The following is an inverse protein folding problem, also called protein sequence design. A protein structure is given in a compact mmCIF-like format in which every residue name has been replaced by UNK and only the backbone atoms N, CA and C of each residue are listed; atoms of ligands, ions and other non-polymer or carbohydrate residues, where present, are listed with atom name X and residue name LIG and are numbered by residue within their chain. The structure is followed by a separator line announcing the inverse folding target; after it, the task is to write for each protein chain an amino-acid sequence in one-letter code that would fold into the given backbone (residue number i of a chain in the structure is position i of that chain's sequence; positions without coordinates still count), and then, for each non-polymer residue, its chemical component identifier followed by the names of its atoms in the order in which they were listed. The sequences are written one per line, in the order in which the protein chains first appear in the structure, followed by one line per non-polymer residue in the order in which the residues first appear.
data_IF_116802690367
#
_entry.id   IF_116802690367
#
_cell.length_a   1.000
_cell.length_b   1.000
_cell.length_c   1.000
_cell.angle_alpha   90.00
_cell.angle_beta   90.00
_cell.angle_gamma   90.00
#
_symmetry.space_group_name_H-M   'P 1'
#
loop_
_entity.id
_entity.type
_entity.pdbx_description
1 polymer ?
#
# COMPACT_ATOMS: atom_id res chain seq x y z
N UNK A 1 15.96 -43.71 46.18
CA UNK A 1 15.74 -42.71 45.05
C UNK A 1 14.61 -42.72 44.37
N UNK A 2 13.71 -41.71 44.01
CA UNK A 2 12.49 -41.93 43.68
C UNK A 2 12.39 -40.62 43.00
N UNK A 3 12.30 -40.35 41.34
CA UNK A 3 12.23 -39.46 41.08
C UNK A 3 10.86 -39.36 40.06
N UNK A 4 9.89 -38.46 40.68
CA UNK A 4 8.06 -38.37 39.93
C UNK A 4 8.76 -37.49 39.25
N UNK A 5 8.11 -38.21 37.65
CA UNK A 5 7.64 -37.35 36.22
C UNK A 5 6.70 -36.51 36.55
N UNK A 6 7.28 -34.99 36.55
CA UNK A 6 5.90 -34.19 36.33
C UNK A 6 5.41 -33.82 34.79
N UNK A 7 5.23 -34.74 34.35
CA UNK A 7 3.95 -33.86 33.02
C UNK A 7 3.38 -33.38 33.04
N UNK A 8 2.79 -32.11 33.25
CA UNK A 8 1.71 -31.11 33.72
C UNK A 8 1.39 -29.76 32.02
N UNK A 9 0.70 -30.49 31.34
CA UNK A 9 -0.74 -29.15 30.76
C UNK A 9 -0.09 -28.06 30.03
N UNK A 10 -0.67 -28.44 28.52
CA UNK A 10 -0.67 -26.99 27.78
C UNK A 10 -0.47 -25.62 28.85
N UNK A 11 -0.16 -24.63 28.97
CA UNK A 11 -0.03 -23.32 29.26
C UNK A 11 -0.86 -22.83 28.65
N UNK A 12 -2.49 -22.68 29.11
CA UNK A 12 -3.32 -21.78 28.64
C UNK A 12 -2.95 -20.13 29.17
N UNK A 13 -3.46 -19.93 27.59
CA UNK A 13 -2.51 -18.57 27.10
C UNK A 13 -3.82 -17.31 27.60
N UNK A 14 -4.86 -17.23 27.99
CA UNK A 14 -5.84 -15.99 28.60
C UNK A 14 -5.36 -15.15 29.61
N UNK A 15 -3.87 -14.84 29.15
CA UNK A 15 -3.76 -13.44 30.35
C UNK A 15 -4.80 -12.23 30.06
N UNK A 16 -5.60 -12.69 31.42
CA UNK A 16 -6.69 -11.30 32.47
C UNK A 16 -5.50 -10.43 32.43
N UNK A 17 -5.44 -9.29 32.18
CA UNK A 17 -5.40 -7.69 32.15
C UNK A 17 -5.86 -6.72 33.24
N UNK A 18 -5.88 -6.81 34.49
CA UNK A 18 -6.71 -5.65 35.34
C UNK A 18 -5.67 -4.07 35.24
N UNK A 19 -6.55 -3.29 34.67
CA UNK A 19 -5.86 -2.05 34.69
C UNK A 19 -6.05 -1.63 35.73
N UNK A 20 -5.05 -1.16 36.86
CA UNK A 20 -5.14 0.05 37.66
C UNK A 20 -5.05 1.33 37.56
N UNK A 21 -6.71 1.86 37.98
CA UNK A 21 -7.26 3.09 37.64
C UNK A 21 -6.22 4.09 38.54
N UNK A 22 -5.60 3.50 39.84
CA UNK A 22 -5.49 4.41 40.86
C UNK A 22 -3.39 4.81 40.23
N UNK A 23 -2.83 4.62 38.98
CA UNK A 23 -1.96 4.72 38.32
C UNK A 23 -1.64 6.10 38.14
N UNK A 24 -0.42 7.00 38.99
CA UNK A 24 -0.63 8.51 39.26
C UNK A 24 -0.46 9.13 37.59
N UNK A 25 -0.45 8.14 36.89
CA UNK A 25 -0.02 8.72 35.27
C UNK A 25 -1.57 9.22 34.99
N UNK A 26 -2.64 8.66 35.29
CA UNK A 26 -3.88 8.88 35.10
C UNK A 26 -4.84 10.18 35.89
N UNK A 27 -4.02 10.31 36.95
CA UNK A 27 -4.47 11.59 38.08
C UNK A 27 -4.04 13.08 38.23
N UNK A 28 -3.18 13.18 36.88
CA UNK A 28 -2.94 14.51 37.00
C UNK A 28 -3.20 15.23 36.02
N UNK A 29 -3.58 16.67 35.81
CA UNK A 29 -4.26 17.85 35.41
C UNK A 29 -5.81 17.90 35.58
N UNK A 30 -6.51 18.29 36.21
CA UNK A 30 -7.46 19.41 36.30
C UNK A 30 -7.77 20.38 37.46
N UNK A 31 -6.66 21.15 37.80
CA UNK A 31 -6.86 21.91 39.07
C UNK A 31 -7.59 23.19 38.22
N UNK A 32 -8.45 23.85 38.21
CA UNK A 32 -9.00 24.89 37.91
C UNK A 32 -9.36 25.64 38.88
N UNK A 33 -8.81 26.93 39.24
CA UNK A 33 -9.04 27.58 40.32
C UNK A 33 -10.75 28.37 40.49
N UNK A 34 -11.39 28.17 41.69
CA UNK A 34 -12.80 28.18 41.65
C UNK A 34 -13.01 29.91 42.53
N UNK A 35 -13.51 30.44 41.91
CA UNK A 35 -14.19 32.06 42.24
C UNK A 35 -15.28 32.35 41.66
N UNK A 36 -16.42 32.80 42.85
CA UNK A 36 -18.20 33.29 42.26
C UNK A 36 -19.14 32.17 41.80
N UNK A 37 -19.70 31.89 42.63
CA UNK A 37 -21.24 32.31 42.84
C UNK A 37 -22.08 31.25 42.05
N UNK A 38 -23.03 30.36 42.71
CA UNK A 38 -24.05 29.69 42.56
C UNK A 38 -25.15 30.41 42.15
N UNK A 39 -26.56 29.67 41.57
CA UNK A 39 -26.99 28.29 41.16
C UNK A 39 -28.13 28.51 40.58
N UNK A 40 -28.52 27.08 39.60
CA UNK A 40 -29.73 26.90 38.94
C UNK A 40 -29.49 25.87 38.82
N UNK A 41 -30.86 24.38 38.89
CA UNK A 41 -31.04 23.35 38.33
C UNK A 41 -31.60 23.24 36.83
N UNK A 42 -31.64 22.19 36.05
CA UNK A 42 -31.06 20.68 35.78
C UNK A 42 -31.04 20.43 34.70
N UNK A 43 -30.26 19.31 33.89
CA UNK A 43 -30.86 17.53 34.65
C UNK A 43 -28.83 17.02 34.92
N UNK A 44 -28.74 15.98 34.44
CA UNK A 44 -30.36 14.64 33.80
C UNK A 44 -29.65 13.64 35.24
N UNK A 45 -30.04 12.05 34.56
CA UNK A 45 -29.23 11.20 35.21
C UNK A 45 -28.71 9.93 34.10
N UNK A 46 -27.34 9.84 34.22
CA UNK A 46 -26.59 8.22 34.23
C UNK A 46 -26.94 7.83 35.22
N UNK A 47 -27.00 6.33 35.24
CA UNK A 47 -26.95 5.30 36.15
C UNK A 47 -25.70 4.75 36.41
N UNK A 48 -25.09 4.41 37.60
CA UNK A 48 -24.13 3.60 37.86
C UNK A 48 -24.69 2.48 38.38
N UNK A 49 -24.06 1.29 37.51
CA UNK A 49 -24.34 -0.03 38.11
C UNK A 49 -24.85 -0.81 39.16
N UNK A 50 -25.50 -1.68 38.33
CA UNK A 50 -25.79 -3.04 39.53
C UNK A 50 -25.60 -4.01 38.70
N UNK A 51 -24.70 -5.05 39.52
CA UNK A 51 -24.32 -6.39 39.06
C UNK A 51 -25.11 -7.74 39.78
N UNK A 52 -26.36 -8.43 39.24
CA UNK A 52 -27.00 -8.91 39.79
C UNK A 52 -26.53 -10.64 39.81
N UNK A 53 -26.13 -11.75 41.03
CA UNK A 53 -25.40 -12.88 40.04
C UNK A 53 -26.54 -13.73 39.26
N UNK A 54 -26.06 -14.61 38.45
CA UNK A 54 -26.69 -14.89 37.72
C UNK A 54 -26.57 -16.53 38.04
N UNK A 55 -28.28 -17.11 38.32
CA UNK A 55 -28.54 -18.87 38.79
C UNK A 55 -27.78 -19.63 38.00
N UNK A 56 -27.59 -20.72 38.70
CA UNK A 56 -27.65 -22.21 37.92
C UNK A 56 -29.09 -22.38 37.62
N UNK A 57 -29.38 -22.81 35.97
CA UNK A 57 -30.14 -23.69 35.15
C UNK A 57 -30.08 -24.79 34.49
N UNK A 58 -30.44 -26.22 35.25
CA UNK A 58 -29.88 -26.88 34.18
C UNK A 58 -31.20 -27.09 33.31
N UNK A 59 -30.70 -27.41 32.02
CA UNK A 59 -32.01 -28.07 30.89
C UNK A 59 -30.72 -29.49 29.97
N UNK A 60 -31.22 -30.49 29.38
CA UNK A 60 -30.87 -31.15 29.02
C UNK A 60 -30.60 -31.82 27.77
N UNK A 61 -29.95 -32.76 27.09
CA UNK A 61 -29.79 -33.23 26.16
C UNK A 61 -30.15 -33.86 25.14
N UNK A 62 -28.88 -33.60 23.39
CA UNK A 62 -29.45 -34.93 23.01
C UNK A 62 -28.06 -35.05 22.13
N UNK A 63 -27.57 -36.51 21.22
CA UNK A 63 -26.78 -36.72 20.22
C UNK A 63 -27.07 -35.54 19.32
N UNK A 64 -25.68 -35.98 18.70
CA UNK A 64 -24.67 -36.50 18.18
C UNK A 64 -24.27 -36.92 16.90
N UNK A 65 -23.12 -37.05 16.58
CA UNK A 65 -22.26 -38.19 15.19
C UNK A 65 -21.05 -37.98 15.02
N UNK A 66 -20.71 -38.63 14.86
CA UNK A 66 -18.94 -39.16 15.28
C UNK A 66 -18.23 -38.80 13.80
N UNK A 67 -16.88 -38.09 13.66
CA UNK A 67 -16.30 -38.53 12.26
C UNK A 67 -14.66 -39.01 12.89
N UNK A 68 -14.62 -39.92 11.99
CA UNK A 68 -13.36 -40.76 12.70
C UNK A 68 -11.91 -40.43 12.30
N UNK A 69 -10.89 -40.70 13.74
CA UNK A 69 -9.70 -40.73 13.38
C UNK A 69 -9.16 -41.93 12.05
N UNK A 70 -8.25 -41.53 11.96
CA UNK A 70 -7.18 -42.80 10.98
C UNK A 70 -6.26 -42.58 11.59
N UNK A 71 -5.40 -43.02 12.19
CA UNK A 71 -3.35 -43.37 12.81
C UNK A 71 -2.67 -43.97 11.77
N UNK A 72 -1.40 -43.39 11.74
CA UNK A 72 -0.17 -44.43 11.95
C UNK A 72 0.96 -42.64 11.69
N UNK A 73 2.07 -42.57 12.01
CA UNK A 73 2.89 -43.75 12.92
C UNK A 73 4.26 -43.31 12.67
N UNK A 74 4.88 -42.69 13.91
CA UNK A 74 6.30 -42.03 14.56
C UNK A 74 7.19 -43.23 14.17
N UNK A 75 7.96 -43.44 13.20
CA UNK A 75 9.46 -44.33 13.49
C UNK A 75 10.81 -43.70 12.96
N UNK A 76 11.67 -43.69 13.22
CA UNK A 76 12.91 -43.01 13.60
C UNK A 76 14.37 -42.93 12.40
N UNK A 77 14.97 -41.67 12.44
CA UNK A 77 15.91 -41.26 12.07
C UNK A 77 17.10 -42.24 11.87
N UNK A 78 17.82 -42.55 10.97
CA UNK A 78 18.83 -43.77 10.46
C UNK A 78 19.94 -42.67 10.21
N UNK A 79 21.42 -43.39 10.47
CA UNK A 79 22.63 -42.17 10.37
C UNK A 79 23.03 -43.67 9.62
N UNK A 80 23.59 -42.87 8.61
CA UNK A 80 24.59 -43.51 7.27
C UNK A 80 25.85 -42.67 6.75
N UNK A 81 27.20 -43.23 6.82
CA UNK A 81 28.03 -42.09 6.77
C UNK A 81 29.51 -42.56 6.04
N UNK A 82 29.12 -42.57 4.43
CA UNK A 82 30.47 -42.85 3.23
C UNK A 82 31.02 -44.15 3.64
N UNK A 83 31.51 -44.57 2.83
CA UNK A 83 32.49 -44.52 1.64
C UNK A 83 32.69 -45.05 0.42
N UNK A 84 33.15 -43.94 -0.67
CA UNK A 84 34.32 -44.38 -1.58
C UNK A 84 33.71 -45.47 -3.09
N UNK A 85 34.06 -44.96 -3.92
CA UNK A 85 35.14 -45.29 -5.25
C UNK A 85 34.17 -44.56 -6.49
N UNK A 86 34.90 -43.50 -7.25
CA UNK A 86 36.14 -44.10 -8.34
C UNK A 86 36.11 -45.29 -9.32
N UNK A 87 36.17 -45.07 -10.66
CA UNK A 87 37.11 -44.36 -11.40
C UNK A 87 35.90 -43.64 -12.95
N UNK A 88 36.95 -42.79 -13.12
CA UNK A 88 37.49 -42.24 -14.27
C UNK A 88 36.87 -42.43 -15.78
N UNK A 89 36.06 -41.77 -16.53
CA UNK A 89 36.81 -42.02 -18.17
C UNK A 89 36.38 -40.39 -18.78
N UNK A 90 38.45 -40.20 -18.96
CA UNK A 90 38.51 -39.12 -19.79
C UNK A 90 38.21 -39.25 -21.47
N UNK A 91 37.68 -38.30 -22.31
CA UNK A 91 38.04 -37.79 -23.44
C UNK A 91 38.32 -36.26 -23.90
N UNK A 92 39.13 -35.93 -23.43
CA UNK A 92 39.79 -34.68 -24.30
C UNK A 92 39.84 -34.71 -25.74
N UNK A 93 39.36 -34.15 -26.85
CA UNK A 93 39.64 -34.01 -28.19
C UNK A 93 39.80 -32.19 -28.33
N UNK A 94 40.65 -31.82 -28.16
CA UNK A 94 41.35 -30.40 -28.73
C UNK A 94 41.51 -30.81 -30.09
N UNK A 95 40.58 -29.22 -30.99
CA UNK A 95 41.24 -29.40 -31.90
C UNK A 95 41.56 -28.00 -32.39
N UNK A 96 42.85 -28.18 -32.49
CA UNK A 96 43.29 -26.47 -33.16
C UNK A 96 43.38 -26.62 -34.67
N UNK A 97 42.98 -25.29 -35.74
CA UNK A 97 42.91 -25.64 -36.74
C UNK A 97 42.88 -23.98 -37.18
N UNK A 98 43.28 -23.02 -37.35
CA UNK A 98 43.54 -21.77 -38.36
C UNK A 98 43.25 -21.81 -39.63
N UNK A 99 41.99 -21.49 -39.63
CA UNK A 99 41.68 -21.02 -41.00
C UNK A 99 41.33 -19.49 -41.15
N UNK A 100 41.50 -18.25 -41.27
CA UNK A 100 41.31 -16.74 -41.18
C UNK A 100 40.16 -16.74 -42.67
N UNK A 101 38.73 -16.78 -41.94
CA UNK A 101 37.90 -16.72 -43.12
C UNK A 101 37.14 -14.85 -42.27
N UNK A 102 36.91 -14.08 -43.39
CA UNK A 102 37.07 -12.72 -43.07
C UNK A 102 35.80 -12.86 -42.27
N UNK A 103 35.15 -11.69 -41.12
CA UNK A 103 34.17 -11.95 -40.70
C UNK A 103 33.09 -11.05 -40.97
N UNK A 104 32.92 -11.37 -42.35
CA UNK A 104 31.14 -10.15 -42.12
C UNK A 104 30.55 -9.98 -40.93
N UNK A 105 30.47 -9.16 -40.04
CA UNK A 105 29.26 -8.86 -39.27
C UNK A 105 28.68 -8.46 -39.70
N UNK A 106 27.51 -9.63 -39.72
CA UNK A 106 26.06 -9.60 -39.88
C UNK A 106 25.77 -8.59 -38.68
N UNK A 107 25.25 -7.52 -38.59
CA UNK A 107 24.76 -6.79 -37.41
C UNK A 107 23.42 -7.24 -37.05
N UNK A 108 22.92 -8.18 -36.56
CA UNK A 108 22.27 -8.28 -35.39
C UNK A 108 21.51 -7.22 -35.27
N UNK A 109 20.17 -7.10 -35.56
CA UNK A 109 19.74 -5.98 -34.42
C UNK A 109 20.51 -6.55 -32.56
N UNK A 110 20.03 -5.50 -31.71
CA UNK A 110 20.78 -6.10 -30.44
C UNK A 110 19.64 -6.56 -29.49
N UNK A 111 18.74 -7.57 -30.17
CA UNK A 111 18.02 -8.96 -29.07
C UNK A 111 17.76 -8.73 -28.21
N UNK A 112 17.50 -7.77 -27.25
CA UNK A 112 17.69 -7.57 -25.94
C UNK A 112 16.32 -8.87 -25.23
N UNK A 113 16.69 -9.38 -24.51
CA UNK A 113 15.76 -10.50 -24.17
C UNK A 113 14.55 -9.76 -23.10
N UNK A 114 13.34 -10.23 -23.96
CA UNK A 114 12.49 -9.74 -23.62
C UNK A 114 11.88 -9.57 -22.07
N UNK A 115 12.39 -11.05 -21.56
CA UNK A 115 12.55 -10.91 -19.46
C UNK A 115 13.04 -9.81 -19.36
N UNK A 116 14.59 -8.99 -19.75
CA UNK A 116 15.04 -8.38 -19.57
C UNK A 116 14.23 -6.90 -19.52
N UNK A 117 14.41 -6.72 -20.75
CA UNK A 117 13.92 -5.65 -20.74
C UNK A 117 12.75 -5.08 -19.73
N UNK A 118 11.59 -6.23 -19.62
CA UNK A 118 10.38 -5.95 -18.56
C UNK A 118 10.98 -5.76 -17.29
N UNK A 119 12.38 -6.71 -16.76
CA UNK A 119 13.03 -6.40 -15.63
C UNK A 119 13.58 -4.85 -15.60
N UNK A 120 14.01 -4.67 -16.83
CA UNK A 120 15.02 -3.42 -16.72
C UNK A 120 13.95 -2.30 -16.56
N UNK A 121 12.72 -1.98 -16.98
CA UNK A 121 11.62 -1.00 -16.98
C UNK A 121 11.49 -1.29 -15.79
N UNK A 122 10.97 -2.26 -15.03
CA UNK A 122 10.47 -2.45 -13.96
C UNK A 122 10.83 -1.33 -12.79
N UNK A 123 12.33 -2.17 -12.75
CA UNK A 123 13.26 -1.59 -11.67
C UNK A 123 13.62 0.18 -11.97
N UNK A 124 13.44 0.95 -12.96
CA UNK A 124 13.13 1.98 -13.49
C UNK A 124 12.19 2.71 -12.44
N UNK A 125 10.89 1.83 -12.78
CA UNK A 125 9.62 2.68 -12.54
C UNK A 125 9.37 2.58 -11.71
N UNK A 126 9.64 1.42 -10.86
CA UNK A 126 9.54 1.72 -9.49
C UNK A 126 10.40 1.86 -8.38
N UNK A 127 11.52 2.35 -8.93
CA UNK A 127 13.28 2.87 -8.31
C UNK A 127 13.58 1.32 -7.27
N UNK A 128 13.46 0.50 -8.30
CA UNK A 128 14.17 -1.01 -7.49
C UNK A 128 14.85 -1.57 -8.31
N UNK A 129 15.83 -2.15 -7.66
CA UNK A 129 17.15 -3.15 -7.96
C UNK A 129 16.73 -4.88 -7.63
N UNK A 130 16.03 -5.29 -8.68
CA UNK A 130 15.70 -6.87 -8.72
C UNK A 130 16.75 -7.00 -9.77
N UNK A 131 17.59 -8.16 -9.14
CA UNK A 131 18.17 -8.82 -10.10
C UNK A 131 17.92 -10.07 -11.04
N UNK A 132 18.54 -10.29 -12.06
CA UNK A 132 18.36 -11.67 -12.89
C UNK A 132 18.03 -12.68 -12.08
N UNK A 133 17.87 -13.02 -10.97
CA UNK A 133 17.35 -14.35 -10.10
C UNK A 133 16.48 -14.93 -10.71
N UNK A 134 16.60 -16.63 -10.55
CA UNK A 134 16.00 -17.37 -11.28
C UNK A 134 14.41 -17.34 -10.64
N UNK A 135 14.33 -16.48 -9.81
CA UNK A 135 13.08 -16.78 -9.14
C UNK A 135 12.57 -14.89 -9.81
N UNK A 136 13.22 -14.38 -10.26
CA UNK A 136 12.28 -12.76 -10.66
C UNK A 136 12.22 -13.07 -12.19
N UNK A 137 12.92 -13.52 -12.62
CA UNK A 137 13.13 -14.01 -14.06
C UNK A 137 12.11 -15.02 -14.63
N UNK A 138 11.74 -16.23 -13.62
CA UNK A 138 10.91 -17.06 -13.56
C UNK A 138 9.29 -16.69 -13.85
N UNK A 139 9.05 -15.48 -12.66
CA UNK A 139 7.52 -14.76 -12.88
C UNK A 139 7.78 -14.41 -14.14
N UNK A 140 8.77 -13.60 -14.79
CA UNK A 140 8.64 -12.57 -15.34
C UNK A 140 8.42 -13.37 -17.03
N UNK A 141 9.31 -14.30 -17.19
CA UNK A 141 9.33 -15.31 -18.51
C UNK A 141 8.15 -16.39 -18.38
N UNK A 142 7.85 -16.79 -17.15
CA UNK A 142 6.48 -18.00 -16.94
C UNK A 142 5.21 -16.82 -17.52
N UNK A 143 5.18 -16.04 -17.47
CA UNK A 143 4.03 -14.88 -18.41
C UNK A 143 4.39 -14.76 -20.09
N UNK A 144 5.90 -14.72 -19.77
CA UNK A 144 6.18 -14.74 -21.79
C UNK A 144 5.98 -16.22 -22.45
N UNK A 145 5.45 -16.70 -21.60
CA UNK A 145 5.92 -18.58 -22.20
C UNK A 145 3.91 -18.64 -22.27
N UNK A 146 2.81 -17.91 -21.76
CA UNK A 146 1.29 -18.10 -21.76
C UNK A 146 0.88 -16.90 -22.41
N UNK A 147 1.13 -16.53 -23.64
CA UNK A 147 0.68 -15.41 -24.74
C UNK A 147 0.81 -14.11 -24.16
N UNK A 148 1.67 -13.70 -23.56
CA UNK A 148 1.83 -12.04 -23.09
C UNK A 148 3.67 -11.66 -23.47
N UNK A 149 3.37 -10.64 -24.59
CA UNK A 149 4.54 -10.16 -25.14
C UNK A 149 5.19 -8.90 -23.38
N UNK A 150 6.32 -8.60 -23.74
CA UNK A 150 7.11 -7.98 -23.04
C UNK A 150 6.58 -6.48 -22.80
N UNK A 151 5.86 -5.80 -23.81
CA UNK A 151 5.16 -4.74 -23.50
C UNK A 151 3.52 -5.09 -22.71
N UNK A 152 2.94 -5.49 -22.59
CA UNK A 152 1.66 -6.16 -21.92
C UNK A 152 2.08 -6.45 -20.17
N UNK A 153 3.50 -6.72 -20.19
CA UNK A 153 4.02 -6.97 -18.44
C UNK A 153 4.78 -5.43 -18.20
N UNK A 154 5.05 -4.81 -19.04
CA UNK A 154 5.29 -3.04 -19.04
C UNK A 154 4.30 -2.52 -18.79
N UNK A 155 3.28 -2.53 -19.84
CA UNK A 155 1.68 -2.33 -19.38
C UNK A 155 1.23 -1.93 -17.85
N UNK A 156 1.16 -3.59 -17.67
CA UNK A 156 1.02 -3.82 -16.49
C UNK A 156 1.49 -3.25 -14.97
N UNK A 157 2.69 -3.05 -15.42
CA UNK A 157 3.63 -2.38 -14.63
C UNK A 157 3.48 -0.96 -14.59
N UNK A 158 3.40 -0.12 -15.72
CA UNK A 158 2.85 0.84 -15.69
C UNK A 158 1.37 1.54 -15.06
N UNK A 159 0.16 0.54 -14.99
CA UNK A 159 -0.44 0.72 -14.67
C UNK A 159 -0.72 0.68 -12.81
N UNK A 160 -0.12 -0.35 -12.66
CA UNK A 160 0.18 -0.65 -11.22
C UNK A 160 1.22 0.41 -10.42
N UNK A 161 2.32 1.45 -11.29
CA UNK A 161 2.85 1.88 -10.29
C UNK A 161 2.11 3.18 -10.84
N UNK A 162 0.96 3.61 -11.35
CA UNK A 162 0.12 4.53 -11.83
C UNK A 162 -0.27 4.63 -10.06
N UNK A 163 -1.24 3.25 -10.00
CA UNK A 163 -2.26 3.01 -9.05
C UNK A 163 -1.84 3.08 -7.68
N UNK A 164 -0.44 2.76 -7.03
CA UNK A 164 -0.13 2.05 -5.98
C UNK A 164 0.94 3.37 -5.75
N UNK A 165 2.08 3.56 -6.50
CA UNK A 165 3.09 4.21 -5.88
C UNK A 165 3.31 4.84 -4.68
N UNK A 166 2.32 5.84 -5.17
CA UNK A 166 1.66 7.18 -4.09
C UNK A 166 0.99 7.00 -2.95
N UNK A 167 0.43 5.64 -2.86
CA UNK A 167 -0.38 5.32 -1.69
C UNK A 167 0.68 4.13 -0.51
N UNK A 168 0.60 4.81 0.58
CA UNK A 168 1.67 4.16 1.44
C UNK A 168 1.67 2.95 1.92
N UNK A 169 0.44 2.00 1.66
CA UNK A 169 -0.19 0.50 2.14
C UNK A 169 0.06 -0.33 0.72
N UNK A 170 0.20 0.34 -0.56
CA UNK A 170 0.09 -0.45 -1.63
C UNK A 170 1.18 -0.53 -2.36
N UNK A 171 2.22 0.41 -2.21
CA UNK A 171 3.52 0.69 -3.00
C UNK A 171 4.05 -0.31 -2.66
N UNK A 172 4.54 -0.92 -1.56
CA UNK A 172 5.53 -1.80 -0.85
C UNK A 172 4.90 -3.58 -1.33
N UNK A 173 3.77 -3.30 -2.02
CA UNK A 173 3.07 -4.48 -2.98
C UNK A 173 3.71 -4.91 -4.64
N UNK A 174 4.47 -3.72 -4.81
CA UNK A 174 4.94 -3.28 -6.17
C UNK A 174 6.03 -4.36 -6.20
N UNK A 175 5.79 -6.37 -6.79
CA UNK A 175 6.99 -6.97 -6.78
C UNK A 175 6.39 -7.64 -8.04
N UNK A 176 7.84 -8.13 -8.69
CA UNK A 176 7.69 -9.10 -9.76
C UNK A 176 6.59 -10.43 -9.24
N UNK A 177 6.92 -10.82 -8.62
CA UNK A 177 6.23 -12.08 -7.91
C UNK A 177 4.16 -11.42 -7.16
N UNK A 178 4.18 -10.16 -6.84
CA UNK A 178 2.84 -9.74 -6.99
C UNK A 178 1.86 -9.47 -8.32
N UNK A 179 3.00 -8.96 -9.18
CA UNK A 179 2.31 -8.23 -10.56
C UNK A 179 2.45 -9.28 -11.44
N UNK A 180 3.33 -10.23 -11.69
CA UNK A 180 3.66 -11.64 -12.53
C UNK A 180 3.06 -12.87 -11.91
N UNK A 181 2.64 -13.02 -10.84
CA UNK A 181 2.01 -14.39 -10.51
C UNK A 181 1.24 -14.48 -11.56
N UNK A 182 0.63 -16.12 -11.86
CA UNK A 182 -0.27 -16.83 -12.96
C UNK A 182 -1.66 -16.07 -12.56
N UNK A 183 -1.89 -15.89 -11.07
CA UNK A 183 -3.31 -15.99 -10.53
C UNK A 183 -4.08 -14.39 -10.69
N UNK A 184 -2.40 -13.12 -10.52
CA UNK A 184 -3.04 -12.40 -10.94
C UNK A 184 -3.03 -11.53 -11.96
N UNK A 185 -1.73 -11.70 -13.35
CA UNK A 185 -1.20 -10.87 -14.27
C UNK A 185 -2.32 -10.83 -15.09
N UNK A 186 -3.26 -11.61 -15.53
CA UNK A 186 -4.40 -12.16 -16.17
C UNK A 186 -5.39 -10.53 -15.98
N UNK A 187 -5.87 -10.36 -14.32
CA UNK A 187 -6.73 -9.59 -13.72
C UNK A 187 -6.10 -8.75 -14.10
N UNK A 188 -5.02 -8.10 -13.64
CA UNK A 188 -3.75 -6.83 -13.46
C UNK A 188 -3.85 -6.50 -15.55
N UNK A 189 -3.77 -7.20 -16.09
CA UNK A 189 -3.70 -7.13 -18.24
C UNK A 189 -5.03 -6.32 -18.07
N UNK A 190 -5.91 -7.41 -18.13
CA UNK A 190 -7.38 -6.66 -18.52
C UNK A 190 -7.74 -5.24 -17.88
N UNK A 191 -7.25 -4.57 -16.86
CA UNK A 191 -7.56 -3.35 -15.52
C UNK A 191 -6.70 -2.38 -16.70
N UNK A 192 -5.12 -2.87 -16.72
CA UNK A 192 -4.24 -2.10 -17.70
C UNK A 192 -4.38 -1.49 -19.07
N UNK A 193 -4.98 -2.79 -19.94
CA UNK A 193 -5.44 -2.10 -21.22
C UNK A 193 -6.67 -1.02 -21.19
N UNK A 194 -7.97 -1.20 -20.32
CA UNK A 194 -8.61 -0.62 -19.88
C UNK A 194 -8.73 0.88 -19.58
N UNK A 195 -7.47 1.04 -18.77
CA UNK A 195 -6.13 1.74 -18.58
C UNK A 195 -5.79 2.97 -19.64
N UNK A 196 -5.04 2.14 -20.41
CA UNK A 196 -4.27 2.48 -21.89
C UNK A 196 -5.69 3.12 -22.97
N UNK A 197 -7.06 2.42 -22.96
CA UNK A 197 -8.10 2.62 -23.37
C UNK A 197 -8.29 4.37 -23.37
N UNK A 198 -8.36 4.48 -21.64
CA UNK A 198 -9.11 5.78 -20.90
C UNK A 198 -8.26 6.97 -21.19
N UNK A 199 -7.05 6.80 -21.73
CA UNK A 199 -6.14 7.53 -21.95
C UNK A 199 -4.66 7.59 -20.90
N UNK A 200 -4.50 6.55 -20.16
CA UNK A 200 -3.38 6.20 -18.98
C UNK A 200 -3.89 7.31 -17.86
N UNK A 201 -4.67 7.73 -17.68
CA UNK A 201 -5.39 8.69 -16.59
C UNK A 201 -4.27 8.59 -15.03
N UNK A 202 -4.01 9.50 -14.60
CA UNK A 202 -3.03 9.68 -13.29
C UNK A 202 -4.34 9.07 -12.09
N UNK A 203 -4.19 8.43 -11.19
CA UNK A 203 -4.20 8.21 -9.91
C UNK A 203 -4.04 9.11 -9.32
N UNK A 204 -4.75 9.90 -8.22
CA UNK A 204 -4.82 11.07 -7.29
C UNK A 204 -5.71 10.45 -6.17
N UNK A 205 -5.24 10.03 -4.84
CA UNK A 205 -6.15 9.85 -4.12
C UNK A 205 -7.00 9.05 -3.89
N UNK A 206 -6.52 7.60 -4.58
CA UNK A 206 -7.14 6.36 -4.94
C UNK A 206 -8.09 6.09 -6.06
N UNK A 207 -8.52 7.46 -6.64
CA UNK A 207 -9.31 7.64 -8.12
C UNK A 207 -8.44 8.21 -9.26
N UNK A 208 -8.99 7.52 -10.04
CA UNK A 208 -8.76 7.85 -11.29
C UNK A 208 -9.05 9.40 -11.94
N UNK A 209 -8.31 10.27 -12.49
CA UNK A 209 -8.92 11.55 -12.73
C UNK A 209 -9.56 11.45 -14.52
N UNK A 210 -10.54 11.98 -14.56
CA UNK A 210 -11.26 12.04 -15.79
C UNK A 210 -10.01 13.09 -16.97
N UNK A 211 -10.56 12.50 -18.20
CA UNK A 211 -10.20 13.58 -19.23
C UNK A 211 -9.85 14.70 -18.90
N UNK A 212 -8.79 15.30 -18.94
CA UNK A 212 -8.84 17.12 -18.76
C UNK A 212 -8.76 17.87 -17.31
N UNK A 213 -9.09 16.45 -16.30
CA UNK A 213 -8.60 16.78 -14.83
C UNK A 213 -7.10 16.91 -14.96
N UNK A 214 -6.72 18.22 -14.37
CA UNK A 214 -5.30 17.98 -14.00
C UNK A 214 -5.44 17.26 -12.56
N UNK A 215 -4.58 17.04 -12.02
CA UNK A 215 -3.72 16.21 -10.79
C UNK A 215 -3.06 17.80 -9.73
N UNK A 216 -4.04 18.35 -9.31
CA UNK A 216 -3.57 19.50 -8.62
C UNK A 216 -2.94 19.16 -7.40
N UNK A 217 -1.79 19.47 -6.86
CA UNK A 217 -0.83 19.05 -5.48
C UNK A 217 -1.43 20.34 -4.94
N UNK A 218 -2.35 20.45 -3.89
CA UNK A 218 -2.69 21.78 -2.93
C UNK A 218 -1.83 21.75 -1.84
N UNK A 219 -0.86 22.68 -1.81
CA UNK A 219 0.32 22.79 -0.79
C UNK A 219 -1.23 23.33 0.23
N UNK A 220 -1.57 22.90 1.47
CA UNK A 220 -2.51 23.43 2.18
C UNK A 220 -1.73 24.17 3.04
N UNK A 221 -0.75 24.24 3.85
CA UNK A 221 -0.22 25.53 4.26
C UNK A 221 0.27 26.83 3.22
N UNK A 222 0.54 27.21 1.83
CA UNK A 222 0.57 27.69 1.34
C UNK A 222 -1.01 28.48 1.09
N UNK A 223 -2.21 27.78 0.90
CA UNK A 223 -3.43 28.01 0.90
C UNK A 223 -4.09 28.63 2.05
N UNK A 224 -3.30 28.39 3.15
CA UNK A 224 -3.92 28.79 4.91
C UNK A 224 -3.11 30.00 4.99
N UNK A 225 -1.76 30.17 4.23
CA UNK A 225 -1.48 31.44 4.46
C UNK A 225 -1.93 32.00 3.57
N UNK A 226 -2.41 31.65 2.32
CA UNK A 226 -2.69 33.16 1.18
C UNK A 226 -4.05 33.46 1.82
N UNK A 227 -4.88 32.42 2.80
CA UNK A 227 -6.36 33.01 3.03
C UNK A 227 -5.79 34.28 4.10
N UNK A 228 -5.42 34.19 5.12
CA UNK A 228 -5.00 34.90 6.07
C UNK A 228 -4.28 36.14 5.44
N UNK A 229 -3.63 36.06 4.27
CA UNK A 229 -3.02 37.56 3.55
C UNK A 229 -4.03 37.85 3.14
N UNK A 230 -5.00 37.24 1.86
CA UNK A 230 -5.85 38.07 1.19
C UNK A 230 -6.73 38.05 1.88
N UNK A 231 -7.22 37.26 2.31
CA UNK A 231 -8.70 37.55 2.73
C UNK A 231 -8.88 38.84 4.34
N UNK A 232 -8.23 38.08 5.31
CA UNK A 232 -8.08 38.92 6.42
C UNK A 232 -7.34 39.92 6.70
N UNK A 233 -6.52 40.76 5.80
CA UNK A 233 -5.24 41.16 5.94
C UNK A 233 -5.55 42.10 4.47
N UNK A 234 -6.07 41.74 3.46
CA UNK A 234 -6.41 42.55 2.22
C UNK A 234 -5.12 42.52 1.57
N UNK A 235 -3.96 41.87 1.42
CA UNK A 235 -3.10 41.99 0.68
C UNK A 235 -3.04 41.67 -0.75
N UNK A 236 -1.74 41.95 -1.58
CA UNK A 236 -1.64 41.96 -2.87
C UNK A 236 -1.66 40.37 -3.14
N UNK A 237 -2.06 39.98 -4.09
CA UNK A 237 -1.35 38.63 -4.87
C UNK A 237 -0.18 38.42 -5.04
N UNK A 238 0.76 37.26 -4.89
CA UNK A 238 2.12 37.13 -5.29
C UNK A 238 2.03 36.06 -7.13
N UNK A 239 1.08 35.42 -7.12
CA UNK A 239 1.41 34.22 -8.18
C UNK A 239 -0.10 34.32 -9.02
N UNK A 240 0.05 33.99 -9.95
CA UNK A 240 -1.31 33.74 -10.89
C UNK A 240 -2.27 32.97 -10.25
N UNK A 241 -2.02 31.84 -9.52
CA UNK A 241 -3.00 30.86 -8.09
C UNK A 241 -3.70 32.12 -7.45
N UNK A 242 -2.56 32.94 -6.79
CA UNK A 242 -3.45 33.59 -5.67
C UNK A 242 -4.30 35.03 -6.86
N UNK A 243 -4.31 35.23 -7.15
CA UNK A 243 -4.79 36.18 -8.01
C UNK A 243 -6.22 35.98 -8.72
N UNK A 244 -6.58 34.85 -9.21
CA UNK A 244 -7.50 33.61 -9.67
C UNK A 244 -8.18 33.45 -8.44
N UNK A 245 -7.77 32.75 -7.29
CA UNK A 245 -8.49 32.97 -6.05
C UNK A 245 -9.09 33.81 -5.44
N UNK A 246 -8.19 35.06 -5.40
CA UNK A 246 -8.86 36.39 -4.94
C UNK A 246 -10.07 37.04 -5.78
N UNK A 247 -10.13 37.05 -6.71
CA UNK A 247 -11.29 37.35 -8.37
C UNK A 247 -12.33 35.98 -7.43
N UNK A 248 -12.22 35.10 -7.25
CA UNK A 248 -13.08 34.01 -7.29
C UNK A 248 -13.78 34.45 -5.94
N UNK A 249 -12.87 34.62 -4.69
CA UNK A 249 -13.29 35.28 -3.50
C UNK A 249 -13.91 36.70 -3.52
N UNK A 250 -13.77 37.18 -4.27
CA UNK A 250 -14.42 39.07 -4.19
C UNK A 250 -16.10 38.65 -5.18
N UNK A 251 -15.23 37.43 -5.90
CA UNK A 251 -17.26 37.14 -6.66
C UNK A 251 -18.17 36.04 -5.59
N UNK A 252 -17.58 35.74 -4.73
CA UNK A 252 -18.21 34.31 -3.55
C UNK A 252 -18.61 35.38 -2.24
N UNK A 253 -18.08 36.89 -1.90
CA UNK A 253 -18.45 37.58 -1.13
C UNK A 253 -17.49 36.77 0.79
N UNK A 254 -16.48 36.12 0.60
CA UNK A 254 -16.27 35.48 1.58
C UNK A 254 -16.09 36.03 2.50
N UNK A 255 -15.67 37.56 2.28
CA UNK A 255 -15.12 38.19 3.46
C UNK A 255 -16.48 38.92 4.49
N UNK A 256 -17.51 38.67 4.16
CA UNK A 256 -18.47 38.77 4.78
C UNK A 256 -19.42 37.27 5.74
N UNK A 257 -18.38 36.60 5.33
CA UNK A 257 -18.88 35.44 6.30
C UNK A 257 -18.47 34.88 7.51
N UNK A 258 -18.70 33.97 8.38
CA UNK A 258 -17.88 33.95 9.33
C UNK A 258 -16.38 33.29 9.36
N UNK A 259 -15.31 33.24 10.33
CA UNK A 259 -14.35 32.57 9.76
C UNK A 259 -14.15 31.04 9.41
N UNK A 260 -14.64 29.71 9.84
CA UNK A 260 -14.41 28.98 9.91
C UNK A 260 -15.75 28.37 8.47
N UNK A 261 -16.63 29.31 8.27
CA UNK A 261 -17.11 29.15 6.89
C UNK A 261 -16.73 29.60 5.72
N UNK A 262 -15.86 30.69 5.83
CA UNK A 262 -15.09 31.41 5.24
C UNK A 262 -13.75 30.43 4.76
N UNK A 263 -13.10 29.79 5.64
CA UNK A 263 -11.79 28.93 5.44
C UNK A 263 -12.34 27.78 4.90
N UNK A 264 -13.67 27.27 4.61
CA UNK A 264 -14.54 26.23 3.80
C UNK A 264 -14.69 26.60 2.57
N UNK A 265 -15.11 27.75 2.94
CA UNK A 265 -14.99 28.24 1.16
C UNK A 265 -14.16 28.32 0.09
N UNK A 266 -13.40 28.82 0.93
CA UNK A 266 -11.53 29.26 0.55
C UNK A 266 -11.32 28.28 0.23
N UNK A 267 -11.20 27.04 0.31
CA UNK A 267 -10.89 25.61 0.13
C UNK A 267 -11.45 25.12 -1.47
N UNK A 268 -12.08 25.59 -1.23
CA UNK A 268 -12.83 25.15 -2.80
C UNK A 268 -12.74 26.07 -3.76
N UNK A 269 -12.63 27.48 -3.52
CA UNK A 269 -12.08 28.53 -4.20
C UNK A 269 -10.56 28.23 -4.25
N UNK A 270 -9.58 27.92 -3.89
CA UNK A 270 -8.43 27.87 -4.24
C UNK A 270 -8.34 26.61 -5.30
N UNK A 271 -9.01 25.44 -4.66
CA UNK A 271 -8.58 24.30 -5.98
C UNK A 271 -9.60 24.36 -7.48
N UNK A 272 -10.39 25.43 -7.13
CA UNK A 272 -11.12 25.60 -8.51
C UNK A 272 -9.94 27.15 -9.20
N UNK A 273 -8.80 27.73 -8.77
CA UNK A 273 -8.31 28.60 -8.97
C UNK A 273 -6.79 27.96 -9.44
N UNK A 274 -6.54 26.77 -8.88
CA UNK A 274 -5.73 25.92 -9.17
C UNK A 274 -6.14 25.33 -10.37
N UNK A 275 -7.31 24.56 -10.36
CA UNK A 275 -8.02 23.93 -11.55
C UNK A 275 -7.47 24.73 -12.87
N UNK A 276 -7.67 25.89 -12.59
CA UNK A 276 -7.56 26.80 -13.84
C UNK A 276 -6.33 27.42 -14.15
N UNK A 277 -5.71 27.34 -13.41
CA UNK A 277 -3.92 27.85 -13.82
C UNK A 277 -3.39 26.42 -14.34
N UNK A 278 -4.07 25.14 -13.70
CA UNK A 278 -3.74 24.14 -14.42
C UNK A 278 -3.52 24.11 -15.53
N UNK A 279 -4.89 23.95 -16.65
CA UNK A 279 -5.73 24.52 -17.77
C UNK A 279 -4.93 25.41 -18.41
N UNK A 280 -5.12 26.50 -17.95
CA UNK A 280 -3.63 27.49 -18.64
C UNK A 280 -2.43 26.79 -18.85
N UNK A 281 -1.85 26.20 -17.89
CA UNK A 281 -0.71 25.86 -19.04
C UNK A 281 -0.83 24.20 -19.24
N UNK A 282 -1.93 23.36 -19.67
CA UNK A 282 -2.15 22.83 -20.91
C UNK A 282 -2.19 23.56 -22.16
N UNK A 283 -2.82 24.49 -22.56
CA UNK A 283 -2.99 25.20 -23.71
C UNK A 283 -1.97 25.89 -24.13
N UNK A 284 -1.26 25.75 -23.38
CA UNK A 284 0.09 27.16 -24.21
C UNK A 284 1.62 26.56 -24.73
#
# INVERSE_FOLDING_TARGET
MSIEQLNKRNHDRTNYYAINYDHEVLTDHFAVDEEAAKPARKPSKIRIGQNDPIEQAKTASSSGSNWPDRPSQNDPMDKVKMTRSLTESTTEITTESTTNISCQVHVEPDETDPALQVLTHFNQVTNSNYREGKTTMGYIRGRLVEDYVASDLILVTDYLVAKWSKDPRMRDYLRPKTLFSPENCSEYFDKAKKWQEAGRPACVDGRWLKPGEVAVSVDTVARDEAFRRLICSSSKPKNRLEEIAAQLAGKSGIRRMTEVSAHAAWRGIWAKAAEQVAKEATCA
#
